data_IF_680502590302
#
_entry.id   IF_680502590302
#
_cell.length_a   1.000
_cell.length_b   1.000
_cell.length_c   1.000
_cell.angle_alpha   90.00
_cell.angle_beta   90.00
_cell.angle_gamma   90.00
#
_symmetry.space_group_name_H-M   'P 1'
#
loop_
_entity.id
_entity.type
_entity.pdbx_description
1 polymer ?
#
# COMPACT_ATOMS: atom_id res chain seq x y z
N UNK A 1 4.45 33.73 51.76
CA UNK A 1 3.89 33.53 50.60
C UNK A 1 5.32 33.55 49.08
N UNK A 2 5.36 31.81 49.04
CA UNK A 2 4.59 31.30 47.99
C UNK A 2 3.82 32.60 46.95
N UNK A 3 3.80 31.99 45.79
CA UNK A 3 4.34 31.48 44.46
C UNK A 3 4.00 31.26 43.04
N UNK A 4 4.28 31.04 41.72
CA UNK A 4 5.46 30.56 41.81
C UNK A 4 6.32 31.33 40.74
N UNK A 5 5.69 31.16 39.29
CA UNK A 5 5.38 29.64 38.57
C UNK A 5 6.10 29.63 37.37
N UNK A 6 7.07 28.39 37.28
CA UNK A 6 8.03 28.50 36.34
C UNK A 6 7.73 28.65 34.58
N UNK A 7 7.94 28.80 33.89
CA UNK A 7 7.47 28.82 32.39
C UNK A 7 7.60 27.18 31.86
N UNK A 8 6.84 26.26 31.54
CA UNK A 8 6.93 25.18 30.28
C UNK A 8 7.22 25.20 29.23
N UNK A 9 8.04 24.79 28.79
CA UNK A 9 8.75 24.66 27.56
C UNK A 9 7.99 23.50 27.12
N UNK A 10 6.74 24.01 25.53
CA UNK A 10 6.35 22.34 25.06
C UNK A 10 7.70 21.90 24.21
N UNK A 11 7.61 20.44 24.22
CA UNK A 11 8.47 19.75 23.25
C UNK A 11 8.65 19.64 21.89
N UNK A 12 9.93 19.94 21.24
CA UNK A 12 9.57 19.64 19.87
C UNK A 12 9.61 17.96 19.34
N UNK A 13 9.03 16.82 19.88
CA UNK A 13 8.89 16.07 19.45
C UNK A 13 8.54 15.48 18.00
N UNK A 14 7.69 16.11 17.39
CA UNK A 14 6.63 16.43 16.07
C UNK A 14 7.62 16.00 15.04
N UNK A 15 8.81 16.32 14.76
CA UNK A 15 9.67 15.98 13.80
C UNK A 15 10.13 14.89 13.97
N UNK A 16 10.62 14.18 14.95
CA UNK A 16 11.35 13.01 15.20
C UNK A 16 10.51 11.75 14.11
N UNK A 17 9.35 11.54 14.87
CA UNK A 17 8.30 10.84 14.61
C UNK A 17 7.98 10.52 13.05
N UNK A 18 7.81 11.85 12.32
CA UNK A 18 7.15 12.17 11.01
C UNK A 18 8.68 11.36 10.42
N UNK A 19 9.87 11.85 10.64
CA UNK A 19 11.15 11.10 10.03
C UNK A 19 11.09 9.85 10.43
N UNK A 20 10.71 9.20 10.85
CA UNK A 20 10.68 7.82 10.76
C UNK A 20 9.75 7.13 9.92
N UNK A 21 8.87 7.41 9.60
CA UNK A 21 7.63 6.92 8.68
C UNK A 21 8.34 7.83 7.18
N UNK A 22 8.61 8.51 7.27
CA UNK A 22 9.01 9.23 5.95
C UNK A 22 10.83 9.11 5.69
N UNK A 23 11.49 7.77 7.15
CA UNK A 23 12.95 7.46 6.06
C UNK A 23 12.56 6.17 5.83
N UNK A 24 11.28 5.66 6.74
CA UNK A 24 11.12 4.02 6.03
C UNK A 24 10.86 4.55 3.85
N UNK A 25 9.68 5.09 3.86
CA UNK A 25 9.62 5.57 2.19
C UNK A 25 10.66 6.07 1.66
N UNK A 26 11.75 6.83 2.26
CA UNK A 26 12.99 7.81 1.46
C UNK A 26 13.90 6.47 1.58
N UNK A 27 13.81 5.15 2.18
CA UNK A 27 14.57 4.27 2.27
C UNK A 27 14.40 3.01 1.06
N UNK A 28 12.75 3.02 0.79
CA UNK A 28 12.07 2.10 -0.54
C UNK A 28 12.04 2.75 -1.25
N UNK A 29 12.42 4.32 -1.79
CA UNK A 29 12.53 4.98 -2.69
C UNK A 29 13.74 5.09 -3.72
N UNK A 30 14.23 3.63 -3.90
CA UNK A 30 15.52 3.23 -4.64
C UNK A 30 14.61 2.48 -6.20
N UNK A 31 14.96 3.18 -6.84
CA UNK A 31 14.29 2.83 -8.68
C UNK A 31 13.87 1.14 -8.78
N UNK A 32 12.83 0.71 -9.16
CA UNK A 32 12.60 -0.72 -8.82
C UNK A 32 11.93 -0.90 -9.99
N UNK A 33 12.14 -2.32 -10.76
CA UNK A 33 11.85 -2.48 -11.97
C UNK A 33 11.06 -3.56 -11.89
N UNK A 34 10.35 -4.06 -11.05
CA UNK A 34 9.16 -5.12 -10.91
C UNK A 34 8.22 -5.55 -10.21
N UNK A 35 6.54 -5.32 -10.19
CA UNK A 35 5.29 -5.10 -9.53
C UNK A 35 5.49 -6.63 -8.26
N UNK A 36 5.14 -6.00 -7.42
CA UNK A 36 5.35 -6.53 -5.89
C UNK A 36 4.56 -8.17 -5.54
N UNK A 37 4.98 -9.25 -5.78
CA UNK A 37 4.58 -10.62 -6.19
C UNK A 37 4.81 -11.44 -4.75
N UNK A 38 3.54 -11.87 -4.29
CA UNK A 38 3.94 -13.10 -3.03
C UNK A 38 2.81 -14.60 -3.98
N UNK A 39 3.29 -15.25 -3.11
CA UNK A 39 2.33 -16.98 -3.44
C UNK A 39 1.87 -17.57 -2.17
N UNK A 40 0.75 -17.72 -2.11
CA UNK A 40 -0.16 -17.92 -1.19
C UNK A 40 -0.06 -19.69 -0.56
N UNK A 41 -0.47 -19.78 0.47
CA UNK A 41 -0.37 -21.27 1.05
C UNK A 41 -1.19 -22.35 -0.20
N UNK A 42 -2.16 -22.02 -0.73
CA UNK A 42 -2.90 -22.54 -1.79
C UNK A 42 -2.52 -22.28 -3.18
N UNK A 43 -1.16 -21.68 -3.46
CA UNK A 43 -0.70 -21.57 -4.77
C UNK A 43 -1.34 -20.34 -5.47
N UNK A 44 -1.99 -19.70 -4.52
CA UNK A 44 -2.87 -17.85 -5.81
C UNK A 44 -1.41 -17.30 -5.10
N UNK A 45 -1.20 -17.05 -6.24
CA UNK A 45 -0.52 -15.49 -6.68
C UNK A 45 -0.94 -14.23 -6.58
N UNK A 46 -0.35 -13.39 -5.73
CA UNK A 46 -1.40 -11.75 -6.20
C UNK A 46 0.14 -11.57 -6.10
N UNK A 47 -0.16 -9.86 -6.99
CA UNK A 47 0.65 -9.42 -7.51
C UNK A 47 0.11 -7.85 -7.15
N UNK A 48 0.72 -6.84 -6.36
CA UNK A 48 0.36 -5.83 -6.33
C UNK A 48 1.26 -4.32 -7.64
N UNK A 49 0.59 -3.53 -8.62
CA UNK A 49 0.92 -2.48 -8.97
C UNK A 49 0.84 -1.31 -8.56
N UNK A 50 2.09 -0.81 -7.87
CA UNK A 50 1.66 0.57 -7.61
C UNK A 50 1.48 1.60 -8.63
N UNK A 51 1.48 2.24 -8.29
CA UNK A 51 0.84 4.20 -8.67
C UNK A 51 1.29 5.45 -7.96
N UNK A 52 0.78 5.42 -6.68
CA UNK A 52 1.17 6.48 -5.86
C UNK A 52 1.05 5.98 -4.50
N UNK A 53 2.06 6.96 -3.68
CA UNK A 53 1.99 6.36 -2.44
C UNK A 53 1.40 7.89 -1.86
N UNK A 54 0.63 7.62 -0.62
CA UNK A 54 0.36 8.65 0.04
C UNK A 54 0.39 8.77 1.41
N UNK A 55 1.02 9.42 2.31
CA UNK A 55 1.57 9.90 3.55
C UNK A 55 -0.03 10.72 4.48
N UNK A 56 -0.81 10.28 5.19
CA UNK A 56 -2.04 11.19 5.60
C UNK A 56 -1.39 11.23 7.00
N UNK A 57 -1.15 12.87 6.55
CA UNK A 57 -0.82 13.57 8.04
C UNK A 57 -1.99 13.80 9.02
N UNK A 58 -3.30 14.07 8.81
CA UNK A 58 -5.10 13.87 9.50
C UNK A 58 -5.12 13.38 10.55
N UNK A 59 -4.17 11.67 10.33
CA UNK A 59 -4.19 11.06 11.67
C UNK A 59 -4.27 11.65 12.66
N UNK A 60 -4.77 11.16 14.08
CA UNK A 60 -4.63 11.33 15.02
C UNK A 60 -2.87 11.80 15.87
N UNK A 61 -3.68 12.67 16.63
CA UNK A 61 -2.03 13.23 16.84
C UNK A 61 -1.46 12.01 17.73
N UNK A 62 0.03 11.78 17.21
CA UNK A 62 0.89 10.58 17.42
C UNK A 62 1.06 9.33 16.50
N UNK A 63 0.29 9.46 15.58
CA UNK A 63 0.19 8.51 14.53
C UNK A 63 0.34 8.95 13.19
N UNK A 64 0.98 8.09 12.06
CA UNK A 64 0.55 8.66 11.15
C UNK A 64 0.43 7.11 10.02
N UNK A 65 -0.53 7.72 9.01
CA UNK A 65 -1.26 6.78 8.03
C UNK A 65 -0.55 6.74 6.91
N UNK A 66 0.07 5.49 6.31
CA UNK A 66 0.60 5.26 4.68
C UNK A 66 -0.60 4.73 3.89
N UNK A 67 -0.57 4.95 3.45
CA UNK A 67 -1.43 4.34 1.83
C UNK A 67 -0.88 4.00 0.68
N UNK A 68 -0.89 2.91 0.26
CA UNK A 68 0.14 2.98 -1.53
C UNK A 68 -1.77 2.60 -1.79
N UNK A 69 -1.51 3.53 -3.20
CA UNK A 69 -2.54 3.60 -4.40
C UNK A 69 -1.84 2.39 -5.76
N UNK A 70 -2.63 1.82 -6.14
CA UNK A 70 -2.31 0.40 -7.07
C UNK A 70 -3.42 0.00 -7.43
N UNK A 71 -2.92 -1.49 -8.16
CA UNK A 71 -4.08 -2.40 -8.84
C UNK A 71 -3.73 -3.73 -8.26
N UNK A 72 -4.27 -4.60 -8.45
CA UNK A 72 -3.90 -6.21 -8.16
C UNK A 72 -4.57 -7.08 -9.03
N UNK A 73 -3.02 -7.97 -9.02
CA UNK A 73 -3.56 -9.11 -10.65
C UNK A 73 -4.04 -10.56 -9.00
N UNK A 74 -4.86 -11.67 -9.62
CA UNK A 74 -4.82 -12.93 -9.24
C UNK A 74 -4.16 -13.98 -10.31
N UNK A 75 -3.49 -14.77 -9.67
CA UNK A 75 -3.33 -15.64 -10.91
C UNK A 75 -2.58 -15.27 -12.39
N UNK A 76 -2.21 -14.25 -12.27
CA UNK A 76 -1.94 -13.12 -13.39
C UNK A 76 -2.78 -12.79 -13.78
N UNK A 77 -4.46 -12.48 -13.50
CA UNK A 77 -5.63 -12.13 -14.18
C UNK A 77 -5.66 -10.58 -13.37
N UNK A 78 -5.54 -9.90 -14.18
CA UNK A 78 -5.67 -7.97 -13.13
C UNK A 78 -7.34 -8.01 -12.77
N UNK A 79 -7.18 -7.29 -11.75
CA UNK A 79 -8.46 -7.06 -10.91
C UNK A 79 -9.31 -5.92 -11.43
N UNK A 80 -10.37 -5.85 -12.63
CA UNK A 80 -11.15 -4.85 -13.19
C UNK A 80 -12.56 -5.04 -12.85
N UNK A 81 -13.10 -3.68 -12.94
CA UNK A 81 -14.41 -3.68 -12.83
C UNK A 81 -15.28 -4.35 -13.99
N UNK A 82 -16.45 -3.87 -14.35
CA UNK A 82 -17.47 -4.16 -15.47
C UNK A 82 -17.14 -3.80 -16.67
N UNK A 83 -16.73 -2.71 -16.66
CA UNK A 83 -15.76 -1.98 -17.80
C UNK A 83 -14.64 -2.27 -18.65
N UNK A 84 -14.19 -3.17 -17.96
CA UNK A 84 -12.55 -3.44 -18.07
C UNK A 84 -11.52 -3.14 -17.52
N UNK A 85 -11.83 -2.38 -16.73
CA UNK A 85 -11.16 -0.89 -16.31
C UNK A 85 -10.81 -1.68 -14.81
N UNK A 86 -9.01 -1.75 -15.06
CA UNK A 86 -8.49 -2.17 -13.46
C UNK A 86 -9.36 -1.19 -12.45
N UNK A 87 -9.19 -1.59 -11.44
CA UNK A 87 -9.76 -1.19 -10.07
C UNK A 87 -8.79 -1.02 -8.79
N UNK A 88 -8.72 0.58 -9.04
CA UNK A 88 -8.74 1.35 -7.43
C UNK A 88 -7.91 0.11 -6.48
N UNK A 89 -7.06 0.50 -5.53
CA UNK A 89 -6.57 -0.96 -4.50
C UNK A 89 -5.27 -0.55 -4.25
N UNK A 90 -5.14 -0.79 -2.66
CA UNK A 90 -3.82 -1.07 -2.52
C UNK A 90 -3.73 -1.33 -0.97
N UNK A 91 -2.60 -1.13 -0.15
CA UNK A 91 -2.44 -1.56 0.79
C UNK A 91 -2.62 0.22 1.66
N UNK A 92 -2.62 -0.23 3.11
CA UNK A 92 -2.64 0.94 4.11
C UNK A 92 -2.23 0.56 5.52
N UNK A 93 -1.72 1.18 6.21
CA UNK A 93 -1.02 0.50 7.36
C UNK A 93 -1.16 2.20 8.58
N UNK A 94 -1.46 2.37 9.49
CA UNK A 94 -0.95 3.45 10.53
C UNK A 94 0.19 2.74 11.50
N UNK A 95 1.09 3.54 11.79
CA UNK A 95 1.97 3.32 12.51
C UNK A 95 2.21 4.57 13.51
N UNK A 96 2.66 4.06 14.67
CA UNK A 96 2.86 5.27 15.81
C UNK A 96 4.18 5.32 16.05
N UNK A 97 4.21 5.49 17.75
CA UNK A 97 5.17 6.51 17.76
C UNK A 97 6.51 5.13 18.89
N UNK A 98 6.12 4.14 17.93
CA UNK A 98 7.12 2.87 18.23
C UNK A 98 7.88 2.75 16.87
N UNK A 99 7.22 3.28 16.27
CA UNK A 99 8.23 3.11 15.05
C UNK A 99 7.80 1.78 13.56
N UNK A 100 7.06 1.23 14.20
CA UNK A 100 6.45 -0.11 13.44
C UNK A 100 4.94 0.02 13.26
N UNK A 101 4.26 -0.24 12.19
CA UNK A 101 2.96 -0.36 11.71
C UNK A 101 2.14 -1.32 12.57
N UNK A 102 1.25 -0.83 13.33
CA UNK A 102 0.48 -1.30 14.59
C UNK A 102 -0.82 -1.98 13.47
N UNK A 103 -1.61 -1.51 12.83
CA UNK A 103 -2.68 -2.32 12.26
C UNK A 103 -2.57 -1.74 10.57
N UNK A 104 -2.35 -2.86 9.95
CA UNK A 104 -2.16 -2.81 8.44
C UNK A 104 -3.69 -3.52 7.25
N UNK A 105 -4.07 -2.81 6.76
CA UNK A 105 -5.34 -3.37 5.74
C UNK A 105 -4.73 -3.18 4.06
N UNK A 106 -5.84 -4.67 3.63
CA UNK A 106 -6.11 -4.15 2.22
C UNK A 106 -7.08 -3.16 2.17
N UNK A 107 -7.09 -2.59 0.97
CA UNK A 107 -8.52 -2.02 0.73
C UNK A 107 -8.78 -1.94 -0.85
N UNK A 108 -9.93 -1.50 -1.17
CA UNK A 108 -10.48 -1.19 -2.98
C UNK A 108 -11.32 0.08 -2.74
N UNK A 109 -11.53 0.59 -3.86
CA UNK A 109 -12.02 1.78 -4.46
C UNK A 109 -13.74 1.74 -4.49
N UNK A 110 -13.90 0.07 -4.33
CA UNK A 110 -15.72 -0.54 -4.37
C UNK A 110 -15.72 -1.70 -4.16
N UNK A 111 -16.38 -1.98 -3.87
CA UNK A 111 -16.58 -3.50 -2.85
C UNK A 111 -16.02 -4.40 -4.40
N UNK A 112 -15.64 -5.67 -3.34
CA UNK A 112 -15.08 -6.81 -4.85
C UNK A 112 -16.23 -7.76 -4.70
N UNK A 113 -16.08 -8.99 -5.55
CA UNK A 113 -17.03 -9.90 -5.64
C UNK A 113 -16.50 -11.16 -4.91
N UNK A 114 -17.29 -12.18 -4.62
CA UNK A 114 -16.67 -12.86 -4.02
C UNK A 114 -15.85 -14.02 -4.33
N UNK A 115 -15.41 -13.91 -5.70
CA UNK A 115 -13.69 -14.80 -5.71
C UNK A 115 -12.89 -14.27 -5.78
N UNK A 116 -12.82 -12.64 -5.63
CA UNK A 116 -11.99 -12.26 -4.88
C UNK A 116 -11.32 -11.89 -4.23
N UNK A 117 -12.75 -12.11 -2.94
CA UNK A 117 -12.97 -12.11 -1.89
C UNK A 117 -12.18 -12.91 -1.45
N UNK A 118 -12.80 -14.54 -1.49
CA UNK A 118 -11.82 -15.74 -0.94
C UNK A 118 -11.02 -16.31 -1.50
N UNK A 119 -10.93 -15.38 -2.66
CA UNK A 119 -8.93 -15.68 -2.65
C UNK A 119 -8.28 -14.70 -1.79
N UNK A 120 -8.42 -13.28 -1.36
CA UNK A 120 -7.39 -12.44 -0.56
C UNK A 120 -7.96 -12.84 0.79
N UNK A 121 -9.17 -13.55 1.42
CA UNK A 121 -8.89 -13.71 2.28
C UNK A 121 -8.32 -15.23 2.99
N UNK A 122 -8.42 -16.26 2.05
CA UNK A 122 -7.64 -17.09 2.28
C UNK A 122 -6.07 -16.37 1.41
N UNK A 123 -5.48 -15.89 0.89
CA UNK A 123 -3.88 -15.35 1.14
C UNK A 123 -3.20 -14.90 1.91
N UNK A 124 -4.20 -13.55 2.68
CA UNK A 124 -4.26 -12.88 3.83
C UNK A 124 -4.21 -13.19 5.59
N UNK A 125 -4.93 -14.19 4.82
CA UNK A 125 -5.48 -14.82 6.59
C UNK A 125 -6.83 -14.19 7.42
N UNK A 126 -7.39 -12.96 6.33
CA UNK A 126 -8.40 -11.66 7.01
C UNK A 126 -9.02 -12.25 6.51
N UNK A 127 -10.31 -10.77 6.86
CA UNK A 127 -11.81 -11.43 6.54
C UNK A 127 -12.26 -9.95 6.28
N UNK A 128 -13.07 -9.59 4.81
CA UNK A 128 -13.39 -8.07 4.42
C UNK A 128 -14.46 -7.82 5.17
N UNK A 129 -14.71 -6.74 5.16
CA UNK A 129 -15.75 -6.04 5.96
C UNK A 129 -17.34 -6.45 5.17
N UNK A 130 -17.76 -5.58 5.52
CA UNK A 130 -19.93 -6.04 5.33
C UNK A 130 -19.76 -5.57 3.86
N UNK A 131 -19.14 -4.87 3.42
CA UNK A 131 -18.75 -4.12 2.34
C UNK A 131 -18.14 -4.79 1.20
N UNK A 132 -17.40 -5.43 1.74
CA UNK A 132 -16.09 -5.76 0.79
C UNK A 132 -15.43 -5.18 0.18
N UNK A 133 -14.78 -4.09 1.03
CA UNK A 133 -13.77 -2.73 0.47
C UNK A 133 -12.85 -2.69 1.50
N UNK A 134 -12.70 -3.49 2.73
CA UNK A 134 -11.89 -3.19 3.64
C UNK A 134 -11.32 -4.72 4.05
N UNK A 135 -10.02 -5.38 4.22
CA UNK A 135 -10.12 -6.34 5.00
C UNK A 135 -8.56 -5.95 5.48
N UNK A 136 -8.52 -6.48 7.03
CA UNK A 136 -7.40 -6.48 8.00
C UNK A 136 -6.35 -7.37 7.52
N UNK A 137 -5.43 -7.13 7.46
CA UNK A 137 -3.97 -7.91 7.50
C UNK A 137 -3.13 -8.29 8.28
N UNK A 138 -1.79 -8.67 8.69
CA UNK A 138 -1.02 -8.95 8.98
C UNK A 138 0.26 -7.63 8.92
N UNK A 139 0.07 -6.78 9.92
CA UNK A 139 1.29 -5.76 9.52
C UNK A 139 2.50 -6.41 9.36
N UNK A 140 3.35 -7.45 9.57
CA UNK A 140 4.47 -8.24 8.74
C UNK A 140 4.26 -8.27 7.33
N UNK A 141 3.23 -8.81 6.88
CA UNK A 141 2.88 -9.10 5.46
C UNK A 141 2.25 -7.63 4.89
N UNK A 142 2.02 -6.75 5.45
CA UNK A 142 2.31 -5.17 4.78
C UNK A 142 3.83 -4.75 4.73
N UNK A 143 4.41 -5.12 5.84
CA UNK A 143 5.73 -5.37 5.75
C UNK A 143 6.72 -5.69 4.31
N UNK A 144 6.37 -7.13 4.14
CA UNK A 144 6.64 -7.88 3.11
C UNK A 144 6.15 -7.20 1.74
N UNK A 145 4.83 -6.92 1.30
CA UNK A 145 4.57 -6.16 0.04
C UNK A 145 5.53 -3.84 0.12
N UNK A 146 5.67 -3.34 1.42
CA UNK A 146 6.39 -2.26 1.08
C UNK A 146 7.79 -1.97 1.05
N UNK A 147 8.39 -3.32 1.02
CA UNK A 147 9.76 -3.69 1.25
C UNK A 147 10.41 -4.34 -0.51
N UNK A 148 8.78 -4.78 -0.82
CA UNK A 148 9.49 -5.49 -2.64
C UNK A 148 9.28 -4.21 -3.46
N UNK A 149 10.97 -3.90 -3.95
CA UNK A 149 10.73 -2.80 -4.71
C UNK A 149 10.18 -2.64 -6.01
N UNK A 150 9.01 -1.90 -6.10
CA UNK A 150 8.37 -2.15 -7.08
C UNK A 150 7.18 -1.11 -7.35
N UNK A 151 7.95 0.03 -7.22
CA UNK A 151 6.91 1.62 -7.38
C UNK A 151 6.42 1.78 -8.70
N UNK A 152 6.89 1.23 -9.89
CA UNK A 152 6.83 1.78 -11.99
C UNK A 152 6.28 0.29 -12.27
N UNK A 153 5.66 -0.23 -12.14
CA UNK A 153 5.15 -1.37 -12.90
C UNK A 153 3.76 -1.36 -14.06
N UNK A 154 3.16 -0.34 -14.37
CA UNK A 154 2.19 0.39 -15.16
C UNK A 154 2.74 1.15 -15.82
N UNK A 155 3.60 1.82 -16.25
CA UNK A 155 4.49 2.51 -17.25
C UNK A 155 5.14 0.99 -18.43
N UNK A 156 4.29 0.05 -18.46
CA UNK A 156 5.05 -0.89 -19.72
C UNK A 156 4.13 -0.42 -21.06
N UNK A 157 4.87 0.30 -21.99
CA UNK A 157 5.06 0.38 -23.12
C UNK A 157 3.80 1.02 -23.81
N UNK A 158 3.89 2.42 -24.26
CA UNK A 158 3.93 3.04 -25.44
C UNK A 158 5.69 2.58 -26.43
N UNK A 159 5.33 0.97 -26.33
CA UNK A 159 6.34 0.56 -27.47
C UNK A 159 5.63 1.27 -28.72
N UNK A 160 7.20 2.04 -28.85
CA UNK A 160 6.80 2.67 -30.70
C UNK A 160 6.89 2.07 -31.68
N UNK A 161 5.70 2.84 -32.83
CA UNK A 161 5.21 2.16 -33.95
C UNK A 161 6.50 2.48 -35.30
N UNK A 162 7.36 1.37 -34.56
CA UNK A 162 8.13 1.27 -35.64
C UNK A 162 7.52 0.34 -36.55
N UNK A 163 6.26 0.61 -37.62
CA UNK A 163 5.35 0.00 -38.20
C UNK A 163 6.41 -0.47 -39.48
N UNK A 164 6.05 -1.80 -40.11
CA UNK A 164 6.94 -2.61 -40.86
C UNK A 164 7.42 -1.64 -41.94
N UNK A 165 9.47 -2.10 -42.21
CA UNK A 165 9.20 -0.86 -43.34
C UNK A 165 9.16 -1.49 -44.53
N UNK A 166 8.59 -1.18 -45.25
CA UNK A 166 8.61 -1.64 -47.14
C UNK A 166 9.71 -1.11 -47.52
N UNK A 167 10.24 -1.82 -48.09
CA UNK A 167 11.42 -1.45 -49.07
C UNK A 167 10.89 -2.14 -50.31
N UNK A 168 11.12 -1.40 -51.78
CA UNK A 168 10.58 -2.29 -52.70
C UNK A 168 11.55 -3.36 -52.91
#
# INVERSE_FOLDING_TARGET
MLADTKGVAVPKQNAEHSLNALSLLTSIGASASQPSESIGPDGTRIVFYEKENRTDSEAAEGKTRVRFIGCFTIDGFMIQNEQGIPVDAGFGAEFDTAGGPNSAWVWFCRPVNEAVKSKFEKFFMGTFDDIGMLMGIDPQTFLDFADSASWTALECKNDGDDGPTLVP
#
